data_IF_123306323297
#
_entry.id   IF_123306323297
#
_cell.length_a   1.000
_cell.length_b   1.000
_cell.length_c   1.000
_cell.angle_alpha   90.00
_cell.angle_beta   90.00
_cell.angle_gamma   90.00
#
_symmetry.space_group_name_H-M   'P 1'
#
loop_
_entity.id
_entity.type
_entity.pdbx_description
1 polymer ?
#
# COMPACT_ATOMS: atom_id res chain seq x y z
N UNK A 1 2.63 -28.18 -15.92
CA UNK A 1 1.69 -27.60 -14.98
C UNK A 1 2.39 -26.90 -14.05
N UNK A 2 3.34 -26.64 -13.24
CA UNK A 2 4.22 -25.63 -12.70
C UNK A 2 3.45 -23.95 -13.17
N UNK A 3 3.75 -23.80 -14.27
CA UNK A 3 3.63 -22.51 -15.30
C UNK A 3 1.87 -22.45 -14.68
N UNK A 4 0.73 -22.52 -15.02
CA UNK A 4 -0.54 -22.96 -14.33
C UNK A 4 -0.44 -23.02 -13.38
N UNK A 5 0.35 -23.54 -12.13
CA UNK A 5 -0.07 -23.63 -10.77
C UNK A 5 0.55 -22.85 -10.02
N UNK A 6 1.05 -21.67 -11.14
CA UNK A 6 2.15 -20.28 -10.35
C UNK A 6 3.31 -20.93 -9.49
N UNK A 7 3.47 -21.61 -9.71
CA UNK A 7 4.70 -22.01 -8.51
C UNK A 7 6.22 -20.99 -8.78
N UNK A 8 6.25 -20.53 -9.88
CA UNK A 8 7.08 -19.07 -9.87
C UNK A 8 6.75 -18.05 -8.91
N UNK A 9 5.45 -18.14 -8.35
CA UNK A 9 5.38 -16.49 -7.20
C UNK A 9 6.13 -17.07 -6.14
N UNK A 10 6.44 -15.96 -5.51
CA UNK A 10 6.51 -16.44 -3.62
C UNK A 10 5.21 -16.80 -3.31
N UNK A 11 5.01 -17.70 -1.77
CA UNK A 11 3.72 -17.60 -1.36
C UNK A 11 3.45 -16.39 -0.63
N UNK A 12 1.97 -16.30 -0.37
CA UNK A 12 1.18 -15.34 -0.09
C UNK A 12 1.03 -15.07 1.28
N UNK A 13 1.47 -14.86 2.65
CA UNK A 13 1.17 -15.31 3.75
C UNK A 13 -0.28 -13.60 4.44
N UNK A 14 -0.77 -14.72 3.76
CA UNK A 14 -2.40 -13.64 4.47
C UNK A 14 -2.82 -13.33 6.21
N UNK A 15 -3.02 -14.98 6.59
CA UNK A 15 -3.68 -14.97 8.03
C UNK A 15 -2.29 -15.56 8.87
N UNK A 16 -1.59 -16.04 8.39
CA UNK A 16 -0.41 -16.58 8.87
C UNK A 16 0.59 -16.64 8.51
N UNK A 17 1.67 -16.84 8.92
CA UNK A 17 3.08 -17.08 8.51
C UNK A 17 4.33 -16.49 8.75
N UNK A 18 5.55 -16.54 7.90
CA UNK A 18 6.94 -15.99 8.11
C UNK A 18 6.94 -14.31 8.56
N UNK A 19 7.68 -13.63 9.41
CA UNK A 19 8.21 -11.85 8.92
C UNK A 19 9.28 -11.99 8.69
N UNK A 20 9.17 -10.73 7.89
CA UNK A 20 10.72 -10.48 7.44
C UNK A 20 11.89 -10.71 8.13
N UNK A 21 11.98 -11.06 9.51
CA UNK A 21 12.84 -10.88 9.91
C UNK A 21 13.40 -12.91 10.34
N UNK A 22 12.55 -13.36 9.91
CA UNK A 22 12.86 -14.86 9.56
C UNK A 22 14.42 -15.44 8.55
N UNK A 23 14.31 -14.21 8.23
CA UNK A 23 15.92 -14.53 7.89
C UNK A 23 16.84 -14.03 8.37
N UNK A 24 17.09 -13.83 9.72
CA UNK A 24 18.08 -14.06 10.28
C UNK A 24 17.99 -14.60 11.41
N UNK A 25 17.13 -15.82 11.42
CA UNK A 25 17.07 -16.85 11.92
C UNK A 25 17.05 -18.04 11.38
N UNK A 26 17.98 -19.13 12.06
CA UNK A 26 18.08 -19.96 11.24
C UNK A 26 17.46 -20.75 11.16
N UNK A 27 17.32 -22.40 10.51
CA UNK A 27 16.58 -23.56 10.63
C UNK A 27 15.46 -23.73 11.98
N UNK A 28 14.39 -23.70 11.39
CA UNK A 28 13.61 -24.11 12.46
C UNK A 28 13.37 -25.76 13.29
N UNK A 29 13.77 -24.98 14.48
CA UNK A 29 14.25 -26.23 15.50
C UNK A 29 13.31 -27.49 15.31
N UNK A 30 12.19 -27.40 15.17
CA UNK A 30 11.21 -28.93 15.31
C UNK A 30 10.98 -29.38 13.89
N UNK A 31 10.69 -28.41 12.51
CA UNK A 31 10.47 -28.94 12.05
C UNK A 31 11.15 -27.77 10.33
N UNK A 32 12.64 -28.88 10.47
CA UNK A 32 13.66 -27.35 9.64
C UNK A 32 13.31 -27.20 8.20
N UNK A 33 12.84 -28.41 7.48
CA UNK A 33 12.24 -28.65 5.98
C UNK A 33 10.75 -29.11 5.75
N UNK A 34 10.25 -28.84 4.83
CA UNK A 34 8.87 -28.62 4.54
C UNK A 34 9.08 -29.49 3.07
N UNK A 35 8.27 -30.23 2.47
CA UNK A 35 7.91 -31.03 0.96
C UNK A 35 7.97 -30.24 0.32
N UNK A 36 8.24 -30.36 -1.41
CA UNK A 36 8.04 -29.11 -1.96
C UNK A 36 6.66 -29.72 -3.23
N UNK A 37 6.19 -29.09 -3.84
CA UNK A 37 5.01 -29.27 -4.38
C UNK A 37 5.64 -30.41 -5.99
N UNK A 38 5.02 -31.97 -5.79
CA UNK A 38 5.26 -32.33 -6.88
C UNK A 38 5.21 -32.04 -8.15
N UNK A 39 6.00 -32.45 -9.52
CA UNK A 39 5.76 -32.27 -10.67
C UNK A 39 5.05 -33.57 -11.31
N UNK A 40 4.03 -33.34 -12.32
CA UNK A 40 3.72 -33.97 -12.93
C UNK A 40 3.79 -33.55 -14.40
N UNK A 41 4.08 -35.01 -15.03
CA UNK A 41 4.49 -35.23 -16.40
C UNK A 41 3.30 -35.93 -17.23
N UNK A 42 2.98 -35.74 -18.26
CA UNK A 42 1.79 -36.52 -19.08
C UNK A 42 2.62 -38.05 -19.35
N UNK A 43 1.80 -38.58 -19.21
CA UNK A 43 2.39 -40.15 -19.51
C UNK A 43 1.23 -40.60 -20.94
N UNK A 44 1.89 -40.64 -22.36
CA UNK A 44 1.27 -40.56 -23.28
C UNK A 44 0.93 -42.55 -23.89
N UNK A 45 0.88 -43.04 -22.84
CA UNK A 45 0.59 -44.67 -23.09
C UNK A 45 -0.81 -44.73 -22.68
N UNK A 46 -1.08 -44.06 -21.09
CA UNK A 46 -2.45 -44.14 -20.22
C UNK A 46 -3.15 -42.85 -20.65
N UNK A 47 -2.59 -41.52 -21.31
CA UNK A 47 -3.29 -40.49 -21.54
C UNK A 47 -3.44 -39.79 -20.13
N UNK A 48 -2.85 -40.30 -19.29
CA UNK A 48 -3.05 -39.24 -17.60
C UNK A 48 -1.69 -38.92 -17.39
N UNK A 49 -1.74 -37.80 -16.01
CA UNK A 49 -0.36 -36.95 -15.73
C UNK A 49 -0.14 -37.71 -14.99
N UNK A 50 0.99 -38.04 -14.60
CA UNK A 50 1.58 -39.13 -13.24
C UNK A 50 2.92 -37.86 -12.40
N UNK A 51 2.77 -38.66 -11.22
CA UNK A 51 3.66 -37.88 -10.21
C UNK A 51 5.35 -38.19 -10.58
N UNK A 52 6.24 -37.21 -11.39
CA UNK A 52 7.24 -38.06 -11.57
C UNK A 52 8.44 -37.49 -10.11
N UNK A 53 8.36 -37.10 -9.26
CA UNK A 53 8.83 -36.50 -8.33
C UNK A 53 8.19 -36.66 -6.87
N UNK A 54 8.20 -37.05 -5.72
CA UNK A 54 7.80 -36.51 -4.70
C UNK A 54 8.69 -36.28 -3.59
N UNK A 55 8.80 -34.68 -3.50
CA UNK A 55 10.11 -34.13 -3.37
C UNK A 55 9.59 -33.60 -1.31
N UNK A 56 10.56 -34.93 -1.00
CA UNK A 56 10.32 -34.40 0.20
C UNK A 56 11.37 -33.65 1.09
N UNK A 57 10.90 -32.96 2.39
CA UNK A 57 11.56 -31.96 2.59
C UNK A 57 13.12 -31.19 1.51
N UNK A 58 12.28 -31.21 0.66
CA UNK A 58 13.26 -29.93 -0.19
C UNK A 58 13.19 -28.59 -0.47
N UNK A 59 12.57 -28.29 0.55
CA UNK A 59 12.34 -26.83 0.79
C UNK A 59 12.62 -26.43 2.48
N UNK A 60 13.95 -25.81 2.62
CA UNK A 60 13.98 -25.03 4.35
C UNK A 60 12.42 -24.58 4.70
N UNK A 61 12.05 -24.68 6.23
CA UNK A 61 10.80 -24.05 6.63
C UNK A 61 11.41 -22.70 6.70
N UNK A 62 10.32 -21.88 7.19
CA UNK A 62 10.65 -20.78 7.86
C UNK A 62 10.57 -21.15 9.38
N UNK A 63 11.06 -20.41 10.45
CA UNK A 63 11.39 -20.71 11.89
C UNK A 63 9.91 -20.21 12.61
N UNK A 64 9.39 -21.08 13.30
CA UNK A 64 8.00 -20.80 13.81
C UNK A 64 8.12 -19.73 14.91
N UNK A 65 9.47 -19.16 15.86
CA UNK A 65 9.44 -18.76 16.03
C UNK A 65 9.24 -16.93 15.68
N UNK A 66 9.73 -16.85 14.49
CA UNK A 66 9.29 -15.17 13.45
C UNK A 66 8.47 -15.57 13.08
N UNK A 67 7.60 -16.23 13.09
CA UNK A 67 5.71 -16.68 12.43
C UNK A 67 4.88 -15.74 12.96
N UNK A 68 3.88 -15.06 12.51
CA UNK A 68 2.72 -14.75 13.16
C UNK A 68 1.45 -14.24 12.41
N UNK A 69 0.26 -14.46 13.44
CA UNK A 69 -0.68 -14.16 12.72
C UNK A 69 -0.85 -12.73 12.14
N UNK A 70 -1.24 -12.64 10.89
CA UNK A 70 -1.77 -11.09 10.33
C UNK A 70 -0.21 -10.68 10.11
N UNK A 71 1.12 -12.09 9.28
CA UNK A 71 1.81 -11.17 8.71
C UNK A 71 1.90 -10.26 7.71
N UNK A 72 2.01 -8.97 8.01
CA UNK A 72 1.66 -7.82 7.05
C UNK A 72 3.84 -7.43 6.38
N UNK A 73 4.32 -7.78 7.06
CA UNK A 73 5.43 -7.18 6.95
C UNK A 73 6.54 -8.88 7.11
N UNK A 74 6.17 -9.61 5.88
CA UNK A 74 6.82 -10.69 5.18
C UNK A 74 7.92 -10.98 4.52
N UNK A 75 7.80 -10.12 4.09
CA UNK A 75 8.69 -9.97 2.73
C UNK A 75 10.61 -9.90 3.27
N UNK A 76 11.16 -10.81 3.37
CA UNK A 76 12.58 -10.77 3.60
C UNK A 76 13.69 -9.75 2.64
N UNK A 77 13.08 -9.21 1.31
CA UNK A 77 13.80 -8.60 0.35
C UNK A 77 13.51 -7.11 0.69
N UNK A 78 12.39 -6.83 1.55
CA UNK A 78 11.57 -5.60 2.24
C UNK A 78 12.40 -4.99 3.48
N UNK A 79 13.20 -5.92 4.08
CA UNK A 79 13.49 -5.56 5.06
C UNK A 79 13.98 -4.44 6.11
N UNK A 80 15.35 -4.07 5.49
CA UNK A 80 14.87 -2.31 5.31
C UNK A 80 14.02 -1.13 5.39
N UNK A 81 13.34 -1.72 4.55
CA UNK A 81 11.46 -0.45 4.33
C UNK A 81 10.60 -1.02 5.45
N UNK A 82 10.83 -2.23 5.79
CA UNK A 82 9.77 -2.43 6.73
C UNK A 82 10.28 -1.81 8.10
N UNK A 83 11.70 -1.96 8.62
CA UNK A 83 11.92 -0.77 10.03
C UNK A 83 11.92 0.23 9.61
N UNK A 84 11.81 1.11 8.77
CA UNK A 84 11.31 2.39 8.69
C UNK A 84 9.86 2.42 9.57
N UNK A 85 8.88 1.38 9.87
CA UNK A 85 7.45 1.51 10.40
C UNK A 85 7.81 1.01 11.86
N UNK A 86 8.72 -0.06 11.91
CA UNK A 86 9.07 -1.04 12.84
C UNK A 86 10.13 -0.18 14.04
N UNK A 87 10.74 0.73 13.16
CA UNK A 87 11.84 0.96 13.95
C UNK A 87 13.26 -0.19 13.74
N UNK A 88 13.94 -0.04 14.53
CA UNK A 88 15.50 -0.67 14.80
C UNK A 88 14.70 -1.45 15.42
N UNK A 89 15.28 -3.03 14.77
CA UNK A 89 14.66 -4.36 15.72
C UNK A 89 15.51 -4.37 17.38
N UNK A 90 14.71 -5.20 18.11
CA UNK A 90 15.55 -5.63 19.41
C UNK A 90 16.34 -6.72 19.28
N UNK A 91 17.27 -7.39 19.57
CA UNK A 91 18.03 -8.55 19.18
C UNK A 91 19.32 -8.75 20.46
N UNK A 92 19.70 -9.76 20.98
CA UNK A 92 20.31 -10.32 22.10
C UNK A 92 21.47 -11.69 21.42
N UNK A 93 22.60 -11.21 22.32
CA UNK A 93 23.59 -12.25 21.99
C UNK A 93 22.61 -13.72 22.48
N UNK A 94 22.96 -14.54 21.61
CA UNK A 94 22.80 -16.17 21.83
C UNK A 94 23.43 -16.33 23.23
N UNK A 95 23.04 -17.19 24.23
CA UNK A 95 23.18 -17.50 25.34
C UNK A 95 24.60 -18.01 25.32
N UNK A 96 25.15 -19.09 24.10
CA UNK A 96 26.30 -19.15 24.38
C UNK A 96 27.59 -18.76 23.78
N UNK A 97 26.87 -17.54 23.43
CA UNK A 97 28.05 -16.40 23.06
C UNK A 97 28.46 -15.54 24.17
N UNK A 98 27.84 -15.27 24.96
CA UNK A 98 27.23 -14.09 25.48
C UNK A 98 28.82 -14.41 27.14
N UNK A 99 29.42 -15.21 26.91
CA UNK A 99 30.88 -15.28 27.49
C UNK A 99 32.18 -15.23 26.85
N UNK A 100 32.00 -14.53 25.24
CA UNK A 100 32.59 -14.23 24.65
C UNK A 100 32.92 -12.57 24.88
N UNK A 101 33.85 -12.17 25.08
CA UNK A 101 34.40 -10.54 25.00
C UNK A 101 34.55 -9.97 23.69
N UNK A 102 34.73 -10.28 22.88
CA UNK A 102 35.03 -9.14 21.76
C UNK A 102 33.69 -9.38 20.47
N UNK A 103 32.89 -10.46 20.53
CA UNK A 103 31.44 -10.12 20.16
C UNK A 103 30.90 -9.33 21.06
N UNK A 104 30.47 -9.74 22.70
CA UNK A 104 29.93 -8.65 23.72
C UNK A 104 30.39 -6.65 23.05
N UNK A 105 31.93 -6.71 22.87
CA UNK A 105 32.49 -5.69 22.53
C UNK A 105 31.62 -5.18 21.15
N UNK A 106 31.56 -5.87 19.94
CA UNK A 106 31.23 -5.47 18.78
C UNK A 106 29.63 -5.53 18.84
N UNK A 107 28.58 -5.87 19.48
CA UNK A 107 27.54 -5.84 19.62
C UNK A 107 27.31 -4.26 20.17
N UNK A 108 28.34 -4.33 21.43
CA UNK A 108 27.61 -3.10 22.26
C UNK A 108 27.87 -1.98 21.51
N UNK A 109 29.14 -2.00 20.80
CA UNK A 109 29.85 -0.54 19.72
C UNK A 109 28.49 -0.48 18.95
N UNK A 110 28.25 -1.18 18.20
CA UNK A 110 26.98 -1.11 17.32
C UNK A 110 25.84 -0.70 17.67
N UNK A 111 25.66 -1.16 19.12
CA UNK A 111 24.83 -0.58 19.69
C UNK A 111 24.52 1.14 19.74
N UNK A 112 25.82 1.36 20.38
CA UNK A 112 25.42 2.50 20.75
C UNK A 112 26.16 3.49 19.04
N UNK A 113 26.09 3.09 18.07
CA UNK A 113 26.51 3.32 16.79
C UNK A 113 24.78 3.62 16.33
N UNK A 114 24.13 2.80 16.44
CA UNK A 114 22.64 2.89 16.60
C UNK A 114 22.03 3.72 17.31
N UNK A 115 21.99 4.02 18.47
CA UNK A 115 21.78 5.02 19.46
C UNK A 115 22.35 7.03 18.96
N UNK A 116 23.61 6.44 18.42
CA UNK A 116 23.99 8.06 17.81
C UNK A 116 23.89 8.09 16.24
N UNK A 117 22.71 7.41 16.09
CA UNK A 117 22.33 7.79 14.30
C UNK A 117 23.13 7.67 13.37
N UNK A 118 24.49 7.08 13.37
CA UNK A 118 25.50 6.94 12.26
C UNK A 118 25.05 5.36 11.72
N UNK A 119 24.18 5.02 12.28
CA UNK A 119 23.79 3.49 11.52
C UNK A 119 22.34 3.79 10.96
N UNK A 120 22.00 3.56 9.26
CA UNK A 120 20.51 3.45 8.78
C UNK A 120 20.52 2.18 8.61
N UNK A 121 19.02 2.19 8.13
CA UNK A 121 18.30 0.81 8.05
C UNK A 121 19.21 -0.22 6.84
N UNK A 122 19.78 -0.26 5.64
CA UNK A 122 20.71 -0.68 5.17
C UNK A 122 21.55 -1.28 5.83
N UNK A 123 22.40 -0.10 6.87
CA UNK A 123 24.15 -0.89 7.78
C UNK A 123 23.07 -2.14 8.48
N UNK A 124 22.06 -1.03 9.28
CA UNK A 124 21.73 -2.79 10.18
C UNK A 124 21.32 -3.04 9.82
N UNK A 125 20.39 -3.68 8.99
CA UNK A 125 20.12 -5.20 7.95
C UNK A 125 21.08 -5.94 7.55
N UNK A 126 22.19 -5.31 7.14
CA UNK A 126 23.72 -5.69 7.01
C UNK A 126 24.35 -6.51 8.14
N UNK A 127 23.86 -5.73 9.22
CA UNK A 127 24.82 -6.15 10.60
C UNK A 127 23.90 -7.68 11.08
N UNK A 128 22.72 -7.58 10.78
CA UNK A 128 21.48 -8.29 11.71
C UNK A 128 21.99 -9.71 10.69
N UNK A 129 21.94 -9.61 9.64
CA UNK A 129 22.46 -10.93 8.37
C UNK A 129 23.98 -11.52 8.65
N UNK A 130 24.81 -10.53 8.90
CA UNK A 130 26.47 -10.68 8.87
C UNK A 130 26.24 -11.87 10.52
N UNK A 131 25.69 -11.03 11.97
CA UNK A 131 25.66 -11.37 12.89
C UNK A 131 24.82 -12.64 13.39
N UNK A 132 23.91 -13.08 12.71
CA UNK A 132 22.98 -13.99 12.59
C UNK A 132 22.70 -15.06 13.49
N UNK A 133 23.92 -15.53 13.44
CA UNK A 133 24.61 -16.89 13.65
C UNK A 133 24.83 -17.18 15.28
N UNK A 134 25.48 -15.42 15.70
CA UNK A 134 25.54 -14.98 17.02
C UNK A 134 24.78 -14.87 17.86
N UNK A 135 23.46 -13.64 17.33
CA UNK A 135 22.08 -13.12 17.96
C UNK A 135 21.01 -13.59 17.50
N UNK A 136 19.99 -13.34 18.59
CA UNK A 136 18.84 -13.77 18.37
C UNK A 136 18.10 -12.53 18.08
N UNK A 137 17.43 -12.49 17.23
CA UNK A 137 16.29 -11.14 16.37
C UNK A 137 14.76 -11.46 16.89
N UNK A 138 14.35 -10.57 17.69
CA UNK A 138 12.94 -10.50 17.86
C UNK A 138 12.05 -10.03 16.74
N UNK A 139 11.03 -10.75 16.66
CA UNK A 139 10.37 -10.37 15.18
C UNK A 139 9.30 -9.29 15.51
N UNK A 140 8.41 -8.81 14.63
CA UNK A 140 7.94 -7.05 14.71
C UNK A 140 6.73 -7.72 15.82
N UNK A 141 6.56 -6.97 16.63
CA UNK A 141 5.08 -7.81 17.12
C UNK A 141 3.44 -7.68 16.05
N UNK A 142 2.29 -8.51 16.94
CA UNK A 142 1.25 -8.07 16.70
C UNK A 142 0.88 -6.70 16.32
N UNK A 143 1.34 -5.76 16.49
CA UNK A 143 0.45 -4.65 16.51
C UNK A 143 1.89 -3.61 15.71
N UNK A 144 2.49 -4.33 15.63
CA UNK A 144 4.00 -3.44 14.69
C UNK A 144 2.98 -3.24 13.08
N UNK A 145 2.40 -4.69 13.20
CA UNK A 145 1.71 -5.46 12.20
C UNK A 145 0.77 -4.73 11.38
N UNK A 146 -0.24 -4.38 12.47
CA UNK A 146 -1.53 -3.69 12.73
C UNK A 146 -0.95 -2.19 12.19
N UNK A 147 0.12 -1.51 12.85
CA UNK A 147 0.60 0.07 12.51
C UNK A 147 0.87 -0.05 10.71
N UNK A 148 1.79 -1.07 10.69
CA UNK A 148 1.69 -1.39 9.17
C UNK A 148 0.73 -1.49 8.26
N UNK A 149 0.04 -2.26 8.93
CA UNK A 149 -1.72 -2.22 7.89
C UNK A 149 -2.26 -0.70 7.87
N UNK A 150 -2.32 -0.23 8.67
CA UNK A 150 -3.44 0.91 8.62
C UNK A 150 -2.52 2.53 8.16
N UNK A 151 -1.39 2.61 8.49
CA UNK A 151 -0.08 3.87 8.33
C UNK A 151 0.34 2.97 6.88
N UNK A 152 0.64 2.16 6.30
CA UNK A 152 1.17 2.18 4.77
C UNK A 152 0.21 1.63 3.91
N UNK A 153 -0.55 0.48 4.20
CA UNK A 153 -0.72 -0.13 3.24
C UNK A 153 -2.65 -0.24 2.85
N UNK A 154 -3.19 0.86 3.78
CA UNK A 154 -4.39 1.35 4.54
C UNK A 154 -4.31 3.20 4.00
N UNK A 155 -3.51 3.36 4.71
CA UNK A 155 -2.95 4.91 4.37
C UNK A 155 -2.40 5.18 3.34
N UNK A 156 -1.07 5.13 2.98
CA UNK A 156 -0.33 5.95 2.01
C UNK A 156 -0.41 4.82 0.72
N UNK A 157 -1.19 3.80 0.45
CA UNK A 157 -0.97 3.02 -0.79
C UNK A 157 -2.80 2.90 -0.82
N UNK A 158 -3.76 3.07 -0.18
CA UNK A 158 -4.85 3.07 -0.36
C UNK A 158 -5.23 4.96 -0.15
N UNK A 159 -5.89 5.53 1.00
CA UNK A 159 -6.20 6.25 1.37
C UNK A 159 -5.51 8.11 0.41
N UNK A 160 -4.23 8.15 -0.07
CA UNK A 160 -2.97 8.52 -0.90
C UNK A 160 -3.64 8.87 -2.07
N UNK A 161 -4.03 7.69 -2.87
CA UNK A 161 -4.61 7.70 -3.98
C UNK A 161 -5.97 7.97 -4.27
N UNK A 162 -7.17 7.36 -3.17
CA UNK A 162 -8.29 7.96 -3.33
C UNK A 162 -8.44 9.37 -2.98
N UNK A 163 -7.44 10.18 -2.39
CA UNK A 163 -7.35 11.47 -2.02
C UNK A 163 -6.98 12.38 -3.56
N UNK A 164 -6.03 11.35 -4.44
CA UNK A 164 -5.22 12.01 -5.20
C UNK A 164 -6.76 12.18 -6.51
N UNK A 165 -7.89 10.85 -6.64
CA UNK A 165 -8.90 11.06 -7.53
C UNK A 165 -9.81 12.19 -6.84
N UNK A 166 -9.71 12.47 -5.69
CA UNK A 166 -11.07 13.33 -4.96
C UNK A 166 -10.79 14.42 -4.82
N UNK A 167 -9.32 15.08 -4.27
CA UNK A 167 -9.37 15.89 -3.43
C UNK A 167 -7.80 16.23 -4.04
N UNK A 168 -6.93 15.95 -5.10
CA UNK A 168 -5.79 16.73 -5.48
C UNK A 168 -4.75 15.66 -5.66
N UNK A 169 -3.56 16.11 -6.41
CA UNK A 169 -2.39 14.99 -6.33
C UNK A 169 -0.89 15.98 -6.37
N UNK A 170 -0.06 16.09 -5.79
CA UNK A 170 1.04 16.71 -5.35
C UNK A 170 1.76 16.94 -6.91
N UNK A 171 2.47 15.43 -7.29
CA UNK A 171 3.55 15.64 -8.63
C UNK A 171 3.01 14.09 -8.85
N UNK A 172 3.96 13.62 -10.24
CA UNK A 172 4.13 12.20 -10.79
C UNK A 172 5.01 11.55 -10.45
N UNK A 173 5.82 12.00 -9.00
CA UNK A 173 6.91 11.03 -8.84
C UNK A 173 6.45 10.20 -7.83
N UNK A 174 7.09 9.21 -7.86
CA UNK A 174 6.72 8.36 -6.63
C UNK A 174 7.28 8.77 -5.87
N UNK A 175 6.30 8.44 -4.75
CA UNK A 175 6.96 9.12 -2.91
C UNK A 175 7.41 7.73 -2.60
N UNK A 176 8.06 8.42 -1.63
CA UNK A 176 9.07 6.99 -0.80
C UNK A 176 9.05 7.24 0.78
N UNK A 177 7.48 8.36 0.81
CA UNK A 177 7.98 9.05 2.32
C UNK A 177 8.15 10.27 2.51
N UNK A 178 9.03 11.00 0.95
CA UNK A 178 9.13 11.85 1.65
C UNK A 178 8.45 13.16 0.84
N UNK A 179 8.91 14.19 -0.05
CA UNK A 179 8.01 15.31 -0.23
C UNK A 179 7.64 15.07 -1.34
N UNK A 180 7.11 13.62 -2.35
CA UNK A 180 6.65 13.70 -3.14
C UNK A 180 5.44 12.63 -3.96
N UNK A 181 4.81 12.61 -4.42
CA UNK A 181 3.61 11.54 -4.65
C UNK A 181 2.57 11.56 -3.48
N UNK A 182 2.35 12.90 -2.65
CA UNK A 182 1.72 13.06 -1.99
C UNK A 182 0.14 13.45 -2.44
N UNK A 183 -1.01 13.48 -1.73
CA UNK A 183 -2.06 14.34 -1.94
C UNK A 183 -2.20 16.17 -1.71
N UNK A 184 -3.10 16.40 -2.52
CA UNK A 184 -3.19 18.21 -1.86
C UNK A 184 -4.46 18.79 -2.14
N UNK A 185 -4.96 19.37 -1.87
CA UNK A 185 -6.07 20.31 -2.25
C UNK A 185 -6.51 21.47 -2.63
N UNK A 186 -5.54 22.31 -2.77
CA UNK A 186 -5.15 23.52 -3.12
C UNK A 186 -5.53 24.67 -2.56
N UNK A 187 -5.65 24.27 -1.10
CA UNK A 187 -5.50 24.81 0.50
C UNK A 187 -4.64 25.10 0.78
N UNK A 188 -3.79 26.02 0.23
CA UNK A 188 -2.46 26.65 1.05
C UNK A 188 -2.14 26.44 2.59
N UNK A 189 -3.07 26.36 3.39
CA UNK A 189 -2.94 26.37 4.92
C UNK A 189 -2.84 24.51 5.27
N UNK A 190 -4.38 24.01 4.69
CA UNK A 190 -4.35 23.03 4.78
C UNK A 190 -3.25 21.71 4.40
N UNK A 191 -2.79 22.10 3.05
CA UNK A 191 -1.66 21.72 2.25
C UNK A 191 -0.34 21.37 3.12
N UNK A 192 0.00 22.84 3.64
CA UNK A 192 1.13 22.91 4.53
C UNK A 192 0.78 22.31 5.77
N UNK A 193 -0.10 22.04 6.23
CA UNK A 193 -0.06 20.83 7.58
C UNK A 193 0.43 19.56 7.10
N UNK A 194 -0.30 19.02 5.87
CA UNK A 194 -0.47 17.49 5.28
C UNK A 194 1.08 17.78 4.89
N UNK A 195 1.41 18.40 4.31
CA UNK A 195 3.18 17.98 3.48
C UNK A 195 4.08 18.73 4.99
N UNK A 196 3.42 18.95 5.64
CA UNK A 196 4.70 19.66 6.78
C UNK A 196 5.68 20.68 6.52
N UNK A 197 5.20 21.05 5.84
CA UNK A 197 5.58 22.63 4.70
C UNK A 197 5.24 23.69 4.25
N UNK A 198 5.55 24.88 4.38
CA UNK A 198 4.83 25.80 3.48
C UNK A 198 4.67 25.74 1.82
N UNK A 199 3.29 26.38 1.75
CA UNK A 199 3.17 26.04 0.18
C UNK A 199 3.31 27.65 -0.19
N UNK A 200 3.79 28.51 0.40
CA UNK A 200 3.77 29.96 -0.35
C UNK A 200 5.68 29.92 -0.85
N UNK A 201 5.02 30.58 -1.81
CA UNK A 201 6.46 30.87 -2.55
C UNK A 201 6.94 29.43 -3.34
N UNK A 202 6.24 28.38 -3.73
CA UNK A 202 7.42 27.33 -4.36
C UNK A 202 8.15 27.64 -5.40
N UNK A 203 9.13 26.56 -5.68
CA UNK A 203 9.93 26.78 -7.03
C UNK A 203 8.91 26.54 -8.57
N UNK A 204 9.23 27.05 -9.45
CA UNK A 204 8.57 27.10 -10.24
C UNK A 204 8.21 25.55 -11.10
N UNK A 205 9.33 24.73 -10.84
CA UNK A 205 8.94 23.44 -11.36
C UNK A 205 8.28 22.95 -10.64
N UNK A 206 7.74 22.59 -9.31
CA UNK A 206 7.17 22.44 -8.26
C UNK A 206 5.55 22.96 -8.84
N UNK A 207 5.38 24.09 -9.02
CA UNK A 207 4.43 24.71 -9.32
C UNK A 207 3.75 24.46 -10.57
N UNK A 208 4.06 24.62 -11.53
CA UNK A 208 4.38 23.95 -12.64
C UNK A 208 4.52 22.81 -13.45
N UNK A 209 5.01 21.57 -12.64
CA UNK A 209 4.57 20.16 -12.67
C UNK A 209 3.18 19.98 -13.61
N UNK A 210 3.24 19.60 -14.22
CA UNK A 210 1.73 19.35 -14.63
C UNK A 210 0.46 18.21 -14.25
N UNK A 211 1.29 17.27 -13.17
CA UNK A 211 0.74 16.48 -12.51
C UNK A 211 0.08 16.95 -11.42
N UNK A 212 0.33 18.36 -11.16
CA UNK A 212 -0.23 18.99 -9.73
C UNK A 212 -1.62 19.56 -10.07
N UNK A 213 -2.28 18.73 -9.52
CA UNK A 213 -3.87 18.91 -9.81
C UNK A 213 -4.92 19.16 -8.18
N UNK A 214 -5.54 20.30 -8.28
CA UNK A 214 -5.94 20.61 -7.24
C UNK A 214 -7.79 20.94 -7.11
N UNK A 215 -8.35 20.09 -7.01
CA UNK A 215 -9.72 20.01 -6.95
C UNK A 215 -10.48 20.54 -5.30
N UNK A 216 -10.28 20.78 -4.70
CA UNK A 216 -10.83 22.07 -3.87
C UNK A 216 -11.58 21.16 -2.92
N UNK A 217 -11.26 19.58 -2.60
CA UNK A 217 -12.41 19.14 -1.58
C UNK A 217 -13.73 18.46 -2.75
N UNK A 218 -14.09 19.13 -4.19
CA UNK A 218 -15.53 19.15 -4.67
C UNK A 218 -16.22 18.17 -4.77
N UNK A 219 -15.15 17.28 -5.72
CA UNK A 219 -15.59 15.96 -5.92
C UNK A 219 -15.79 15.16 -4.94
N UNK A 220 -14.85 15.17 -3.91
CA UNK A 220 -14.62 14.59 -2.73
C UNK A 220 -16.36 14.60 -1.69
N UNK A 221 -16.67 15.81 -1.46
CA UNK A 221 -17.69 17.05 -0.88
C UNK A 221 -18.99 15.80 -1.40
N UNK A 222 -19.21 16.42 -2.67
CA UNK A 222 -20.30 15.95 -3.27
C UNK A 222 -20.31 14.15 -3.38
N UNK A 223 -19.10 13.14 -3.36
CA UNK A 223 -19.05 11.99 -2.86
C UNK A 223 -19.85 11.83 -1.66
N UNK A 224 -19.34 12.11 -0.66
CA UNK A 224 -20.00 11.99 0.95
C UNK A 224 -21.27 12.53 0.94
N UNK A 225 -21.81 13.69 -0.01
CA UNK A 225 -22.96 14.26 0.41
C UNK A 225 -23.91 13.01 -0.36
N UNK A 226 -23.77 12.33 -1.37
CA UNK A 226 -24.45 11.31 -1.97
C UNK A 226 -24.04 10.11 -1.19
N UNK A 227 -23.21 9.72 -0.67
CA UNK A 227 -22.76 8.84 0.77
C UNK A 227 -23.74 9.03 1.51
N UNK A 228 -24.17 9.61 2.26
CA UNK A 228 -24.66 9.67 3.18
C UNK A 228 -26.58 9.83 3.12
N UNK A 229 -26.60 10.57 1.88
CA UNK A 229 -28.30 10.76 1.46
C UNK A 229 -28.37 9.04 1.00
N UNK A 230 -27.64 8.59 0.63
CA UNK A 230 -28.16 6.91 0.18
C UNK A 230 -28.24 5.87 0.79
N UNK A 231 -27.26 6.22 2.56
CA UNK A 231 -27.39 5.74 3.54
C UNK A 231 -28.81 6.12 4.26
N UNK A 232 -29.49 7.22 4.34
CA UNK A 232 -30.29 7.82 4.63
C UNK A 232 -31.50 6.90 4.00
N UNK A 233 -31.86 7.30 2.48
CA UNK A 233 -32.71 6.81 1.54
C UNK A 233 -33.07 5.29 1.07
N UNK A 234 -31.65 4.67 1.15
CA UNK A 234 -32.08 3.21 0.92
C UNK A 234 -31.06 2.48 1.17
N UNK A 235 -31.17 1.76 2.34
CA UNK A 235 -30.24 1.32 3.03
C UNK A 235 -29.60 -0.46 2.67
N UNK A 236 -30.47 -0.99 1.61
CA UNK A 236 -29.95 -1.40 1.00
C UNK A 236 -29.20 -1.65 -0.11
N UNK A 237 -29.72 -0.73 -1.12
CA UNK A 237 -28.71 -0.16 -2.01
C UNK A 237 -26.90 0.33 -1.75
N UNK A 238 -27.02 1.17 -0.06
CA UNK A 238 -26.34 1.28 0.14
C UNK A 238 -25.21 0.79 0.74
N UNK A 239 -25.76 -0.71 1.24
CA UNK A 239 -25.11 -1.62 1.52
C UNK A 239 -24.28 -2.29 0.63
N UNK A 240 -24.81 -3.07 -0.51
CA UNK A 240 -24.55 -3.30 -1.88
C UNK A 240 -23.30 -2.01 -1.95
N UNK A 241 -23.60 -1.03 -2.49
CA UNK A 241 -21.98 -0.33 -3.22
C UNK A 241 -21.44 -0.03 -1.64
N UNK A 242 -21.54 0.01 -0.36
CA UNK A 242 -20.66 -0.31 0.36
C UNK A 242 -19.85 -1.70 0.29
N UNK A 243 -20.17 -2.76 0.27
CA UNK A 243 -19.47 -3.91 0.22
C UNK A 243 -19.01 -3.74 -0.92
N UNK A 244 -19.45 -3.53 -1.96
CA UNK A 244 -18.35 -3.39 -3.72
C UNK A 244 -17.68 -2.49 -3.51
N UNK A 245 -17.77 -0.93 -2.96
CA UNK A 245 -16.42 -0.23 -2.77
C UNK A 245 -15.36 -0.81 -1.84
N UNK A 246 -15.99 -1.12 -0.90
CA UNK A 246 -14.47 -1.90 0.51
C UNK A 246 -13.58 -3.29 -0.44
N UNK A 247 -14.80 -3.78 -1.24
CA UNK A 247 -14.17 -4.89 -1.97
C UNK A 247 -13.14 -4.73 -2.88
N UNK A 248 -13.62 -3.77 -3.94
CA UNK A 248 -12.87 -3.38 -5.18
C UNK A 248 -11.51 -2.61 -4.38
N UNK A 249 -11.53 -2.23 -3.34
CA UNK A 249 -10.21 -1.22 -2.15
C UNK A 249 -9.77 -1.67 -1.69
N UNK A 250 -10.14 -1.16 -0.31
CA UNK A 250 -9.88 -1.76 1.08
C UNK A 250 -9.21 -3.32 0.84
N UNK A 251 -9.99 -4.30 0.50
CA UNK A 251 -10.09 -5.62 0.62
C UNK A 251 -8.96 -6.23 -0.29
N UNK A 252 -8.93 -5.78 -1.64
CA UNK A 252 -8.09 -6.17 -2.34
C UNK A 252 -5.97 -5.39 -1.45
N UNK A 253 -6.26 -4.25 -1.21
CA UNK A 253 -5.03 -3.82 -0.49
C UNK A 253 -4.50 -4.56 0.40
N UNK A 254 -5.29 -5.02 1.16
CA UNK A 254 -5.29 -6.62 2.42
C UNK A 254 -5.22 -7.32 1.64
N UNK A 255 -5.29 -7.76 1.01
CA UNK A 255 -5.36 -9.36 0.09
C UNK A 255 -3.57 -9.50 -0.52
N UNK A 256 -3.68 -8.31 -1.33
CA UNK A 256 -2.26 -8.16 -1.91
C UNK A 256 -1.16 -7.95 -1.28
N UNK A 257 -1.17 -7.36 0.25
CA UNK A 257 -0.14 -7.24 1.58
C UNK A 257 0.49 -6.51 0.82
N UNK A 258 0.42 -5.43 -0.06
CA UNK A 258 1.85 -4.68 -0.57
C UNK A 258 2.69 -4.17 0.25
N UNK A 259 3.86 -4.10 -0.23
CA UNK A 259 5.56 -4.12 0.78
C UNK A 259 5.75 -2.81 0.56
N UNK A 260 6.68 -2.10 0.97
CA UNK A 260 7.29 -0.69 1.14
C UNK A 260 9.11 -0.79 0.42
N UNK A 261 9.57 -0.16 -0.26
CA UNK A 261 8.91 0.59 -1.70
C UNK A 261 9.18 -0.05 -2.91
N UNK A 262 8.27 -0.72 -3.79
CA UNK A 262 8.43 -1.57 -4.47
C UNK A 262 8.83 -0.75 -5.78
N UNK A 263 9.93 -0.99 -6.79
CA UNK A 263 9.99 -0.19 -7.85
C UNK A 263 8.68 0.79 -9.00
N UNK A 264 7.64 -0.03 -8.57
CA UNK A 264 6.36 0.74 -9.11
C UNK A 264 5.15 0.26 -8.14
N UNK A 265 4.70 0.96 -7.97
CA UNK A 265 3.41 1.01 -7.35
C UNK A 265 1.93 0.42 -8.23
N UNK A 266 1.21 -0.33 -7.40
CA UNK A 266 0.23 -0.67 -8.31
C UNK A 266 -1.12 -0.18 -7.91
N UNK A 267 -1.18 1.23 -8.13
CA UNK A 267 -3.02 1.85 -7.67
C UNK A 267 -3.74 1.56 -8.55
N UNK A 268 -3.95 1.18 -9.66
CA UNK A 268 -4.82 0.78 -10.93
C UNK A 268 -5.43 -0.33 -10.01
N UNK A 269 -5.03 -1.04 -8.90
CA UNK A 269 -5.82 -2.50 -8.33
C UNK A 269 -6.83 -1.74 -7.74
N UNK A 270 -7.20 -0.59 -7.17
CA UNK A 270 -7.86 -0.35 -6.50
C UNK A 270 -8.86 0.89 -7.21
N UNK A 271 -9.29 1.12 -8.51
CA UNK A 271 -9.78 1.80 -9.49
C UNK A 271 -11.21 1.62 -9.29
N UNK A 272 -11.48 -0.17 -9.08
CA UNK A 272 -13.07 -0.36 -8.76
C UNK A 272 -13.65 0.23 -7.71
N UNK A 273 -12.86 0.71 -6.56
CA UNK A 273 -13.40 2.07 -5.33
C UNK A 273 -13.57 2.98 -6.05
N UNK A 274 -13.03 3.74 -6.85
CA UNK A 274 -12.98 5.14 -7.18
C UNK A 274 -14.05 5.01 -8.12
N UNK A 275 -14.59 4.11 -9.22
CA UNK A 275 -15.80 3.98 -9.59
C UNK A 275 -17.06 3.85 -9.02
N UNK A 276 -16.86 2.86 -7.72
CA UNK A 276 -18.41 3.52 -7.19
C UNK A 276 -18.45 4.73 -6.02
N UNK A 277 -17.27 5.18 -6.03
CA UNK A 277 -17.43 6.78 -5.14
C UNK A 277 -18.19 7.24 -6.45
N UNK A 278 -17.41 7.37 -7.67
CA UNK A 278 -18.00 8.61 -8.22
C UNK A 278 -19.75 7.91 -8.49
N UNK A 279 -19.72 6.95 -8.63
CA UNK A 279 -21.24 6.40 -8.35
C UNK A 279 -22.25 7.53 -6.90
N UNK A 280 -21.50 7.51 -5.97
CA UNK A 280 -21.43 7.88 -4.89
C UNK A 280 -21.74 10.02 -5.19
N UNK A 281 -21.03 10.33 -5.78
CA UNK A 281 -20.77 12.01 -6.54
C UNK A 281 -22.04 12.29 -7.49
N UNK A 282 -22.61 11.11 -7.98
CA UNK A 282 -23.63 11.44 -8.88
C UNK A 282 -24.78 11.03 -8.45
N UNK A 283 -25.11 10.26 -7.15
CA UNK A 283 -26.19 10.22 -6.26
C UNK A 283 -25.81 11.99 -5.58
N UNK A 284 -25.05 12.48 -5.28
CA UNK A 284 -24.44 13.72 -4.59
C UNK A 284 -25.41 14.88 -5.15
N UNK A 285 -25.43 14.57 -6.28
CA UNK A 285 -25.97 15.85 -7.71
C UNK A 285 -27.85 15.73 -7.11
N UNK A 286 -28.05 14.52 -7.10
CA UNK A 286 -29.48 14.20 -7.01
C UNK A 286 -29.74 14.60 -5.42
N UNK A 287 -29.13 14.17 -4.69
CA UNK A 287 -29.56 14.39 -3.17
C UNK A 287 -29.39 15.97 -2.78
N UNK A 288 -28.40 17.03 -3.45
CA UNK A 288 -28.89 18.67 -3.94
C UNK A 288 -30.27 18.75 -4.28
N UNK A 289 -30.09 18.48 -5.11
CA UNK A 289 -31.83 18.33 -5.94
C UNK A 289 -32.92 18.16 -5.21
N UNK A 290 -32.80 17.01 -3.89
CA UNK A 290 -33.86 16.57 -3.94
C UNK A 290 -33.84 17.59 -2.03
N UNK A 291 -32.89 18.03 -1.56
CA UNK A 291 -32.67 19.17 -0.41
C UNK A 291 -33.58 20.46 -1.16
N UNK A 292 -32.96 20.89 -2.32
CA UNK A 292 -33.37 22.40 -2.47
C UNK A 292 -34.91 22.31 -2.80
N UNK A 293 -35.18 21.20 -4.04
CA UNK A 293 -36.55 21.13 -3.94
C UNK A 293 -38.29 21.45 -3.34
N UNK A 294 -37.55 20.80 -2.10
CA UNK A 294 -38.67 21.25 -1.00
C UNK A 294 -39.02 22.86 -0.76
N UNK A 295 -38.02 23.78 -1.11
CA UNK A 295 -38.10 25.29 -1.13
C UNK A 295 -38.40 26.09 -1.89
N UNK A 296 -37.69 25.15 -3.76
CA UNK A 296 -37.73 25.61 -4.76
C UNK A 296 -38.29 25.29 -5.94
N UNK A 297 -39.71 25.47 -5.85
CA UNK A 297 -40.31 25.26 -6.78
C UNK A 297 -40.42 25.66 -8.33
N UNK A 298 -39.34 25.41 -8.83
CA UNK A 298 -39.01 25.93 -9.86
C UNK A 298 -38.31 24.44 -10.95
N UNK A 299 -39.14 24.11 -12.29
CA UNK A 299 -38.99 22.80 -13.01
C UNK A 299 -37.11 23.50 -13.59
N UNK A 300 -37.05 24.55 -13.89
CA UNK A 300 -35.29 24.21 -14.15
C UNK A 300 -34.46 24.47 -13.39
N UNK A 301 -34.50 24.01 -11.42
CA UNK A 301 -33.74 24.02 -10.79
C UNK A 301 -32.90 22.02 -10.69
N UNK A 302 -33.29 21.29 -11.34
CA UNK A 302 -33.10 20.12 -11.53
C UNK A 302 -32.00 20.15 -13.00
N UNK A 303 -32.10 20.87 -13.92
CA UNK A 303 -31.13 21.31 -14.79
C UNK A 303 -30.18 22.15 -14.45
N UNK A 304 -30.36 23.69 -13.44
CA UNK A 304 -29.18 24.12 -13.03
C UNK A 304 -28.25 23.30 -12.30
N UNK A 305 -28.43 22.62 -10.91
CA UNK A 305 -27.97 21.85 -9.90
C UNK A 305 -27.10 20.67 -10.81
N UNK A 306 -27.78 20.00 -11.58
CA UNK A 306 -26.97 19.36 -12.66
C UNK A 306 -25.70 20.09 -13.35
N UNK A 307 -26.07 21.21 -14.24
CA UNK A 307 -25.00 22.28 -14.64
C UNK A 307 -23.94 22.29 -14.08
N UNK A 308 -24.70 22.95 -12.66
CA UNK A 308 -23.74 23.20 -11.63
C UNK A 308 -22.68 22.55 -11.44
N UNK A 309 -23.07 21.48 -11.04
CA UNK A 309 -21.94 20.13 -10.74
C UNK A 309 -21.08 19.71 -11.22
N UNK A 310 -21.70 19.35 -12.59
CA UNK A 310 -21.04 19.16 -14.00
C UNK A 310 -19.85 20.45 -14.03
N UNK A 311 -20.00 21.32 -14.32
CA UNK A 311 -18.93 22.54 -13.96
C UNK A 311 -17.81 22.57 -12.50
N UNK A 312 -18.34 22.06 -11.72
CA UNK A 312 -17.73 22.16 -10.27
C UNK A 312 -17.04 21.02 -10.15
N UNK A 313 -17.49 19.60 -10.47
CA UNK A 313 -16.70 18.30 -10.32
C UNK A 313 -16.26 17.94 -11.59
N UNK A 314 -16.58 17.09 -12.74
CA UNK A 314 -16.45 17.02 -14.29
C UNK A 314 -15.24 18.02 -14.33
N UNK A 315 -16.03 19.44 -14.62
CA UNK A 315 -14.96 20.03 -15.17
C UNK A 315 -13.97 20.82 -14.40
N UNK A 316 -14.01 20.45 -12.73
CA UNK A 316 -12.24 21.24 -12.26
C UNK A 316 -11.46 19.89 -12.40
N UNK A 317 -11.55 18.36 -12.46
CA UNK A 317 -10.92 17.02 -13.15
C UNK A 317 -10.72 17.68 -14.34
N UNK A 318 -11.74 17.72 -15.66
CA UNK A 318 -11.03 17.92 -16.78
C UNK A 318 -10.29 19.13 -16.82
N UNK A 319 -10.01 20.30 -16.11
CA UNK A 319 -9.30 21.78 -16.75
C UNK A 319 -8.26 21.15 -15.78
N UNK A 320 -7.85 20.25 -14.68
CA UNK A 320 -6.80 20.13 -14.04
C UNK A 320 -6.04 19.03 -14.95
N UNK A 321 -6.71 17.63 -15.28
CA UNK A 321 -6.08 16.57 -15.69
C UNK A 321 -6.29 16.55 -17.35
N UNK A 322 -6.17 17.76 -17.82
CA UNK A 322 -6.08 17.33 -19.27
C UNK A 322 -4.52 17.80 -19.93
N UNK A 323 -4.14 18.72 -19.23
CA UNK A 323 -2.25 18.52 -19.72
C UNK A 323 -1.22 17.46 -19.60
N UNK A 324 -1.54 16.82 -18.42
CA UNK A 324 -0.68 15.79 -17.66
C UNK A 324 -1.21 14.81 -18.38
N UNK A 325 -2.43 14.32 -18.70
CA UNK A 325 -2.66 13.23 -19.94
C UNK A 325 -2.56 13.67 -21.69
N UNK A 326 -1.60 14.44 -21.71
CA UNK A 326 -1.27 15.07 -23.19
C UNK A 326 -0.35 13.94 -23.23
N UNK A 327 -0.24 13.43 -24.63
CA UNK A 327 0.63 12.85 -25.41
C UNK A 327 0.94 13.07 -26.97
N UNK A 328 0.10 14.37 -27.02
CA UNK A 328 0.39 14.76 -28.59
C UNK A 328 1.88 14.72 -29.01
N UNK A 329 2.95 15.04 -27.88
CA UNK A 329 4.19 15.28 -28.21
C UNK A 329 5.11 14.04 -28.04
N UNK A 330 4.90 13.02 -27.07
CA UNK A 330 5.10 12.07 -26.94
C UNK A 330 6.19 10.97 -28.35
N UNK A 331 7.29 10.82 -28.44
CA UNK A 331 8.04 9.96 -29.48
C UNK A 331 8.18 8.42 -29.21
N UNK A 332 8.06 7.36 -29.82
CA UNK A 332 8.52 6.31 -28.71
C UNK A 332 10.17 5.89 -29.17
N UNK A 333 10.79 7.07 -29.99
CA UNK A 333 11.97 7.31 -30.37
C UNK A 333 12.35 8.38 -31.33
N UNK A 334 13.68 8.34 -30.71
CA UNK A 334 14.18 10.26 -31.45
C UNK A 334 14.61 9.86 -33.31
N UNK A 335 13.81 10.02 -34.18
CA UNK A 335 14.24 10.10 -35.52
C UNK A 335 15.21 10.67 -35.97
#
# INVERSE_FOLDING_TARGET
LAYYNLEQYPETHLFYGPQFTDQYSGLDEDNPYVDDKPNYEKDEKSGKYVIINDWKNAKQNYNHKHASILPRMWSQEHAENYMMFTGVLDFKLKPEYQMENDLRNAVQEFKNDVISGHVDYEDYNNFLKQFAQYIDVEKPSFWDNVTYMFQYQLGYMYWRYFMWNFVGRQDDIQGKYDNHGNWISGIKPLDGLILGMSQDKLPSDVLNNKARNTYYFLPFILGLIGFFFLLAKDKKWFWILLVFFLFTGVAIQVYTNVRPFEPRERDYSVVGSFYVFALFIGMGVYALFEGLKKNVKNKMLAPAITLVCLILVPGILAANNWDDHDRSNKKTALA
#
